data_IF_233222286688
#
_entry.id   IF_233222286688
#
_cell.length_a   1.000
_cell.length_b   1.000
_cell.length_c   1.000
_cell.angle_alpha   90.00
_cell.angle_beta   90.00
_cell.angle_gamma   90.00
#
_symmetry.space_group_name_H-M   'P 1'
#
loop_
_entity.id
_entity.type
_entity.pdbx_description
1 polymer ?
#
# COMPACT_ATOMS: atom_id res chain seq x y z
N UNK A 1 5.13 6.01 -4.54
CA UNK A 1 5.72 4.10 -4.53
C UNK A 1 5.54 3.38 -5.50
N UNK A 2 6.83 2.38 -5.75
CA UNK A 2 6.19 1.23 -7.01
C UNK A 2 6.23 -0.16 -6.34
N UNK A 3 5.07 -0.57 -7.20
CA UNK A 3 4.95 -2.16 -7.18
C UNK A 3 5.10 -3.00 -7.93
N UNK A 4 5.74 -3.86 -7.88
CA UNK A 4 6.51 -4.75 -8.90
C UNK A 4 5.48 -6.28 -8.24
N UNK A 5 4.66 -6.92 -9.26
CA UNK A 5 3.66 -7.98 -9.41
C UNK A 5 3.85 -9.50 -10.73
N UNK A 6 3.84 -10.52 -10.23
CA UNK A 6 4.54 -11.38 -11.24
C UNK A 6 3.11 -11.68 -12.03
N UNK A 7 3.17 -11.06 -13.25
CA UNK A 7 1.78 -11.54 -14.11
C UNK A 7 1.97 -12.25 -15.03
N UNK A 8 1.11 -13.55 -15.34
CA UNK A 8 1.69 -14.38 -16.54
C UNK A 8 2.84 -14.33 -16.60
N UNK A 9 3.78 -15.21 -15.43
CA UNK A 9 5.41 -15.37 -15.35
C UNK A 9 6.00 -14.25 -15.80
N UNK A 10 6.12 -12.95 -15.74
CA UNK A 10 6.46 -11.40 -16.00
C UNK A 10 6.24 -10.72 -14.89
N UNK A 11 7.72 -10.48 -14.79
CA UNK A 11 7.66 -9.06 -13.55
C UNK A 11 7.17 -7.88 -14.26
N UNK A 12 5.74 -7.14 -13.69
CA UNK A 12 5.39 -6.00 -13.91
C UNK A 12 5.85 -4.97 -13.17
N UNK A 13 6.05 -3.58 -13.42
CA UNK A 13 6.00 -2.54 -11.95
C UNK A 13 5.19 -1.65 -12.49
N UNK A 14 4.28 -1.34 -11.62
CA UNK A 14 3.01 -0.35 -11.86
C UNK A 14 3.62 0.93 -10.93
N UNK A 15 3.16 2.36 -11.26
CA UNK A 15 3.36 3.21 -10.22
C UNK A 15 2.24 3.88 -9.92
N UNK A 16 2.35 4.31 -9.02
CA UNK A 16 1.22 4.93 -8.64
C UNK A 16 0.78 6.37 -9.57
N UNK A 17 -0.67 6.55 -9.80
CA UNK A 17 -1.40 7.37 -10.92
C UNK A 17 -0.52 8.86 -9.92
N UNK A 18 -0.51 9.60 -11.07
CA UNK A 18 -0.61 11.26 -10.86
C UNK A 18 -1.51 12.05 -9.74
N UNK A 19 -2.54 11.43 -10.09
CA UNK A 19 -3.92 11.72 -9.28
C UNK A 19 -4.15 10.90 -7.88
N UNK A 20 -4.63 10.89 -7.04
CA UNK A 20 -4.69 9.63 -6.06
C UNK A 20 -6.13 10.63 -5.49
N UNK A 21 -7.15 10.14 -5.50
CA UNK A 21 -8.31 10.86 -4.50
C UNK A 21 -8.32 10.80 -3.30
N UNK A 22 -8.49 12.12 -2.45
CA UNK A 22 -8.29 12.29 -1.14
C UNK A 22 -9.41 10.99 -0.19
N UNK A 23 -10.43 10.53 -0.60
CA UNK A 23 -11.01 9.35 -0.56
C UNK A 23 -10.91 8.29 -0.34
N UNK A 24 -9.54 7.78 -1.23
CA UNK A 24 -8.38 6.63 -0.65
C UNK A 24 -7.60 6.95 0.52
N UNK A 25 -7.36 8.17 1.07
CA UNK A 25 -6.41 8.56 2.89
C UNK A 25 -7.38 8.30 3.49
N UNK A 26 -9.13 8.69 3.59
CA UNK A 26 -9.68 7.77 4.69
C UNK A 26 -9.83 6.37 4.68
N UNK A 27 -9.79 5.49 3.58
CA UNK A 27 -9.46 4.38 3.44
C UNK A 27 -8.24 3.73 3.86
N UNK A 28 -7.33 4.05 3.69
CA UNK A 28 -5.98 3.85 4.29
C UNK A 28 -5.44 4.15 5.92
N UNK A 29 -6.45 5.12 6.72
CA UNK A 29 -6.06 5.31 8.26
C UNK A 29 -7.48 3.88 8.69
N UNK A 30 -8.57 3.62 8.11
CA UNK A 30 -9.24 2.59 8.27
C UNK A 30 -8.45 1.42 8.58
N UNK A 31 -7.66 0.95 7.47
CA UNK A 31 -6.85 -0.15 7.44
C UNK A 31 -5.67 -0.12 8.17
N UNK A 32 -5.06 1.03 8.17
CA UNK A 32 -3.78 1.08 8.72
C UNK A 32 -4.16 0.53 10.43
N UNK A 33 -5.90 0.81 10.99
CA UNK A 33 -6.20 -0.29 12.40
C UNK A 33 -5.48 -1.70 12.05
N UNK A 34 -5.89 -2.37 10.93
CA UNK A 34 -6.11 -3.77 11.09
C UNK A 34 -4.97 -4.29 11.74
N UNK A 35 -4.96 -4.85 12.97
CA UNK A 35 -3.80 -5.92 13.04
C UNK A 35 -2.60 -6.46 12.57
N UNK A 36 -1.73 -7.14 12.87
CA UNK A 36 -0.88 -7.60 11.90
C UNK A 36 -1.15 -9.20 11.65
N UNK A 37 -2.24 -9.72 12.26
CA UNK A 37 -2.80 -10.70 11.76
C UNK A 37 -4.38 -10.89 11.44
N UNK A 38 -4.35 -9.99 10.09
CA UNK A 38 -6.00 -10.08 9.84
C UNK A 38 -6.53 -11.25 9.75
N UNK A 39 -7.86 -11.27 9.46
CA UNK A 39 -8.68 -12.30 9.02
C UNK A 39 -8.84 -12.05 7.55
N UNK A 40 -9.54 -13.37 6.55
CA UNK A 40 -9.86 -13.16 5.49
C UNK A 40 -10.41 -11.99 4.80
N UNK A 41 -11.58 -11.57 5.68
CA UNK A 41 -12.49 -10.33 5.06
C UNK A 41 -11.66 -9.32 5.38
N UNK A 42 -10.42 -8.88 5.84
CA UNK A 42 -9.37 -7.79 6.19
C UNK A 42 -8.35 -7.97 4.88
N UNK A 43 -7.51 -8.83 4.93
CA UNK A 43 -6.65 -9.28 3.51
C UNK A 43 -7.56 -8.84 2.47
N UNK A 44 -8.96 -9.20 2.15
CA UNK A 44 -9.66 -9.26 0.88
C UNK A 44 -9.63 -7.57 0.87
N UNK A 45 -10.22 -6.59 1.70
CA UNK A 45 -10.19 -5.16 1.68
C UNK A 45 -9.22 -4.69 1.36
N UNK A 46 -7.81 -4.70 1.76
CA UNK A 46 -6.47 -4.49 2.04
C UNK A 46 -6.17 -4.78 0.32
N UNK A 47 -5.86 -5.86 -0.32
CA UNK A 47 -5.80 -6.19 -1.92
C UNK A 47 -6.50 -5.23 -2.54
N UNK A 48 -8.04 -4.89 -2.17
CA UNK A 48 -9.20 -4.45 -2.90
C UNK A 48 -8.55 -2.52 -3.03
N UNK A 49 -8.10 -2.40 -2.11
CA UNK A 49 -7.55 -1.30 -1.79
C UNK A 49 -6.33 -0.62 -2.41
N UNK A 50 -5.58 -1.86 -2.13
CA UNK A 50 -4.09 -1.25 -2.96
C UNK A 50 -4.64 -1.70 -4.68
N UNK A 51 -5.78 -2.27 -5.22
CA UNK A 51 -6.05 -2.30 -6.66
C UNK A 51 -6.45 -0.79 -7.20
N UNK A 52 -7.46 0.00 -5.74
CA UNK A 52 -7.94 1.11 -5.93
C UNK A 52 -6.55 2.33 -6.57
N UNK A 53 -5.73 2.19 -5.24
CA UNK A 53 -4.61 2.83 -5.01
C UNK A 53 -3.84 3.32 -6.39
N UNK A 54 -3.73 2.22 -6.93
CA UNK A 54 -2.75 2.11 -8.49
C UNK A 54 -3.64 2.11 -9.34
N UNK A 55 -5.03 2.96 -9.36
CA UNK A 55 -6.23 3.36 -10.16
C UNK A 55 -6.33 2.22 -10.87
N UNK A 56 -6.83 0.79 -10.60
CA UNK A 56 -7.28 -0.57 -10.81
C UNK A 56 -6.18 -0.72 -12.83
N UNK A 57 -4.84 -0.42 -12.77
CA UNK A 57 -3.75 -0.93 -13.58
C UNK A 57 -3.85 -2.18 -13.57
N UNK A 58 -4.22 -2.94 -12.36
CA UNK A 58 -4.50 -4.68 -12.14
C UNK A 58 -5.43 -5.05 -11.64
N UNK A 59 -5.60 -5.96 -11.45
CA UNK A 59 -7.29 -6.77 -10.80
C UNK A 59 -6.80 -6.96 -8.91
N UNK A 60 -7.81 -7.35 -7.99
CA UNK A 60 -7.54 -8.07 -7.36
C UNK A 60 -6.61 -9.55 -7.36
N UNK A 61 -7.47 -10.60 -7.95
CA UNK A 61 -6.93 -11.74 -8.88
C UNK A 61 -5.50 -11.54 -8.80
N UNK A 62 -4.76 -10.64 -10.48
CA UNK A 62 -3.45 -10.09 -10.44
C UNK A 62 -2.60 -9.86 -9.37
N UNK A 63 -3.10 -9.16 -8.13
CA UNK A 63 -2.35 -8.69 -6.98
C UNK A 63 -2.00 -10.15 -6.02
N UNK A 64 -3.22 -10.87 -6.15
CA UNK A 64 -3.55 -12.01 -4.77
C UNK A 64 -2.20 -13.49 -5.39
N UNK A 65 -2.08 -13.64 -7.11
CA UNK A 65 -1.02 -14.16 -8.00
C UNK A 65 0.25 -13.64 -8.18
N UNK A 66 0.21 -12.30 -7.79
CA UNK A 66 1.21 -11.30 -8.65
C UNK A 66 2.34 -11.37 -7.38
N UNK A 67 1.92 -11.14 -6.18
CA UNK A 67 3.04 -10.55 -4.93
C UNK A 67 3.22 -11.99 -4.48
N UNK A 68 4.32 -11.86 -4.25
CA UNK A 68 5.11 -12.73 -3.17
C UNK A 68 4.39 -13.16 -1.96
N UNK A 69 3.99 -14.21 -1.67
CA UNK A 69 2.92 -14.30 -0.30
C UNK A 69 4.15 -14.55 0.98
N UNK A 70 5.28 -14.40 0.97
CA UNK A 70 6.24 -14.02 2.17
C UNK A 70 6.19 -12.76 2.24
N UNK A 71 6.11 -11.55 1.24
CA UNK A 71 6.21 -10.13 1.51
C UNK A 71 4.27 -9.86 1.73
N UNK A 72 3.39 -10.77 1.02
CA UNK A 72 1.98 -9.95 0.82
C UNK A 72 2.24 -8.84 2.27
N UNK A 73 2.14 -9.57 3.30
CA UNK A 73 1.48 -8.27 4.64
C UNK A 73 1.96 -6.92 4.59
N UNK A 74 3.58 -7.19 4.67
CA UNK A 74 4.51 -6.04 4.43
C UNK A 74 4.59 -5.19 3.33
N UNK A 75 4.21 -5.86 1.77
CA UNK A 75 4.09 -4.90 0.99
C UNK A 75 2.74 -4.26 1.23
N UNK A 76 1.57 -4.90 1.17
CA UNK A 76 0.55 -4.65 1.46
C UNK A 76 0.10 -3.09 2.77
N UNK A 77 1.06 -3.63 3.46
CA UNK A 77 0.81 -2.38 4.72
C UNK A 77 2.20 -1.15 3.96
N UNK A 78 2.99 -0.94 3.63
CA UNK A 78 3.72 -0.69 3.39
C UNK A 78 3.16 0.41 1.92
N UNK A 79 2.24 -0.25 1.17
CA UNK A 79 1.47 0.74 -0.03
C UNK A 79 0.79 1.64 1.07
N UNK A 80 0.25 0.94 1.85
CA UNK A 80 -1.44 1.53 2.76
C UNK A 80 -0.83 2.95 3.53
N UNK A 81 0.35 2.74 4.44
CA UNK A 81 1.49 3.78 4.89
C UNK A 81 2.04 4.68 3.91
N UNK A 82 2.50 4.74 2.73
CA UNK A 82 3.15 5.39 1.90
C UNK A 82 2.03 6.53 1.55
N UNK A 83 0.73 5.81 1.20
CA UNK A 83 -0.29 6.86 0.69
C UNK A 83 -0.79 7.86 2.27
N UNK A 84 -0.67 7.48 3.34
CA UNK A 84 -0.85 8.59 4.48
C UNK A 84 0.27 9.62 4.19
N UNK A 85 1.60 8.66 4.17
CA UNK A 85 2.78 9.75 4.33
C UNK A 85 3.32 10.70 3.49
N UNK A 86 2.74 10.21 1.89
CA UNK A 86 2.81 11.30 0.89
C UNK A 86 1.70 11.93 0.85
N UNK A 87 0.81 11.63 1.43
CA UNK A 87 -0.32 13.53 1.90
C UNK A 87 0.05 13.99 3.20
N UNK A 88 0.82 13.54 3.57
CA UNK A 88 1.02 14.69 5.36
C UNK A 88 2.19 15.46 4.47
N UNK A 89 3.18 14.65 4.04
CA UNK A 89 4.26 15.60 3.35
C UNK A 89 3.54 16.62 2.31
N UNK A 90 2.67 16.33 1.22
CA UNK A 90 1.85 17.34 0.66
C UNK A 90 1.23 17.57 0.92
N UNK A 91 0.43 18.21 2.25
CA UNK A 91 0.35 18.63 3.15
C UNK A 91 1.25 19.79 4.00
N UNK A 92 2.46 19.80 3.89
CA UNK A 92 3.19 20.60 4.00
C UNK A 92 3.62 19.91 6.10
N UNK A 93 2.81 19.01 6.09
CA UNK A 93 3.54 18.15 7.69
C UNK A 93 4.51 17.46 7.69
N UNK A 94 5.64 17.66 8.09
CA UNK A 94 6.71 16.48 8.38
C UNK A 94 6.27 15.44 9.39
N UNK A 95 6.29 14.24 8.79
CA UNK A 95 5.73 13.45 9.18
C UNK A 95 7.68 12.92 10.06
N UNK A 96 8.11 13.90 11.22
CA UNK A 96 8.97 13.48 11.82
C UNK A 96 8.59 12.58 12.34
N UNK A 97 9.35 10.86 12.26
CA UNK A 97 8.83 9.64 12.72
C UNK A 97 9.43 8.75 12.56
N UNK A 98 10.97 8.65 12.57
CA UNK A 98 11.74 8.06 13.18
C UNK A 98 13.51 8.99 13.18
N UNK A 99 13.29 9.13 14.69
CA UNK A 99 14.53 9.36 15.52
C UNK A 99 15.11 8.01 15.03
N UNK A 100 16.40 8.28 14.14
CA UNK A 100 17.83 7.53 14.12
C UNK A 100 18.50 8.55 15.14
N UNK A 101 18.16 8.00 16.41
CA UNK A 101 19.77 8.90 17.22
C UNK A 101 20.86 8.72 16.69
N UNK A 102 21.78 10.10 16.45
CA UNK A 102 22.73 9.57 15.88
C UNK A 102 24.06 9.29 16.74
N UNK A 103 23.45 8.59 18.04
CA UNK A 103 24.84 8.46 19.31
C UNK A 103 24.13 7.14 20.00
N UNK A 104 24.66 6.43 19.98
CA UNK A 104 25.16 5.10 20.82
C UNK A 104 25.54 3.88 20.31
#
# INVERSE_FOLDING_TARGET
MKLTLLINGEKEIFQLPDFIPARLIRKSTELAEIPSNPDKADLDKMVKYVTEVYGNQFTVDQYWDGVDARKFLSTTTEVINSLINETVEAAGGTTGGTSEDPNQ
#
